data_IF_843423734353
#
_entry.id   IF_843423734353
#
_cell.length_a   1.000
_cell.length_b   1.000
_cell.length_c   1.000
_cell.angle_alpha   90.00
_cell.angle_beta   90.00
_cell.angle_gamma   90.00
#
_symmetry.space_group_name_H-M   'P 1'
#
loop_
_entity.id
_entity.type
_entity.pdbx_description
1 polymer ?
#
# COMPACT_ATOMS: atom_id res chain seq x y z
N UNK A 1 -22.62 -12.49 3.26
CA UNK A 1 -21.84 -11.27 2.42
C UNK A 1 -21.58 -10.17 3.93
N UNK A 2 -20.16 -9.78 3.56
CA UNK A 2 -20.07 -8.66 5.02
C UNK A 2 -20.60 -7.30 4.57
N UNK A 3 -20.93 -6.42 5.38
CA UNK A 3 -21.31 -4.86 4.98
C UNK A 3 -20.21 -3.90 4.13
N UNK A 4 -19.07 -4.55 4.42
CA UNK A 4 -18.36 -3.54 3.28
C UNK A 4 -18.12 -3.92 2.14
N UNK A 5 -18.43 -5.69 1.50
CA UNK A 5 -18.49 -5.81 0.55
C UNK A 5 -19.86 -5.42 -0.24
N UNK A 6 -20.84 -5.39 0.31
CA UNK A 6 -22.16 -5.15 -0.08
C UNK A 6 -22.34 -3.79 0.16
N UNK A 7 -21.95 -2.32 0.75
CA UNK A 7 -21.68 -1.46 0.23
C UNK A 7 -20.76 -0.93 -0.87
N UNK A 8 -19.52 -1.51 -0.87
CA UNK A 8 -18.78 -1.52 -2.76
C UNK A 8 -19.93 -1.68 -3.57
N UNK A 9 -20.38 -2.77 -3.36
CA UNK A 9 -21.15 -3.12 -4.78
C UNK A 9 -22.08 -2.44 -5.20
N UNK A 10 -23.09 -2.02 -3.99
CA UNK A 10 -23.83 -0.93 -4.01
C UNK A 10 -23.51 0.86 -4.86
N UNK A 11 -22.20 0.99 -4.31
CA UNK A 11 -21.45 2.53 -4.68
C UNK A 11 -21.06 2.03 -6.46
N UNK A 12 -20.55 0.88 -6.75
CA UNK A 12 -19.72 0.68 -8.30
C UNK A 12 -20.94 -0.19 -9.31
N UNK A 13 -22.28 -0.27 -8.04
CA UNK A 13 -23.40 -0.86 -9.34
C UNK A 13 -24.35 0.33 -10.62
N UNK A 14 -23.31 0.50 -11.49
CA UNK A 14 -23.60 1.04 -12.13
C UNK A 14 -22.84 0.97 -13.79
N UNK A 15 -23.32 2.11 -15.03
CA UNK A 15 -23.31 1.41 -16.17
C UNK A 15 -21.61 1.72 -16.53
N UNK A 16 -20.71 1.99 -16.01
CA UNK A 16 -19.15 2.56 -15.96
C UNK A 16 -18.57 1.31 -15.34
N UNK A 17 -19.06 0.59 -14.05
CA UNK A 17 -18.38 -0.10 -13.31
C UNK A 17 -18.89 -1.71 -13.46
N UNK A 18 -19.56 -2.13 -12.55
CA UNK A 18 -20.44 -3.20 -12.66
C UNK A 18 -21.19 -3.73 -13.80
N UNK A 19 -22.21 -2.72 -14.31
CA UNK A 19 -22.92 -3.04 -15.15
C UNK A 19 -22.48 -2.61 -16.61
N UNK A 20 -21.01 -2.85 -16.86
CA UNK A 20 -20.33 -2.18 -17.69
C UNK A 20 -20.44 -3.27 -18.96
N UNK A 21 -20.83 -4.53 -18.47
CA UNK A 21 -20.52 -5.66 -19.03
C UNK A 21 -22.29 -6.85 -18.70
N UNK A 22 -22.62 -7.54 -19.31
CA UNK A 22 -23.34 -8.45 -19.03
C UNK A 22 -23.38 -9.33 -17.94
N UNK A 23 -21.52 -9.79 -18.10
CA UNK A 23 -21.14 -10.66 -17.30
C UNK A 23 -20.67 -9.93 -16.03
N UNK A 24 -20.56 -8.58 -15.77
CA UNK A 24 -20.54 -8.09 -14.53
C UNK A 24 -22.13 -8.27 -13.59
N UNK A 25 -22.75 -7.54 -14.70
CA UNK A 25 -24.51 -7.37 -14.21
C UNK A 25 -24.43 -8.59 -13.76
N UNK A 26 -24.46 -9.96 -14.86
CA UNK A 26 -25.08 -11.30 -13.80
C UNK A 26 -24.14 -11.64 -12.31
N UNK A 27 -22.87 -10.98 -12.21
CA UNK A 27 -21.81 -11.43 -10.72
C UNK A 27 -22.68 -10.89 -9.62
N UNK A 28 -23.15 -9.59 -10.32
CA UNK A 28 -23.24 -8.65 -9.06
C UNK A 28 -25.13 -8.45 -8.71
N UNK A 29 -25.55 -8.71 -9.35
CA UNK A 29 -26.91 -9.19 -8.97
C UNK A 29 -27.84 -10.34 -8.51
N UNK A 30 -28.45 -10.11 -7.38
CA UNK A 30 -28.96 -11.34 -6.99
C UNK A 30 -30.10 -11.94 -7.56
N UNK A 31 -30.07 -12.58 -8.18
CA UNK A 31 -31.11 -13.38 -9.50
C UNK A 31 -32.49 -13.73 -8.61
N UNK A 32 -32.75 -13.67 -7.03
CA UNK A 32 -34.20 -13.29 -6.55
C UNK A 32 -34.52 -12.65 -6.41
N UNK A 33 -33.75 -11.65 -6.72
CA UNK A 33 -34.74 -10.30 -5.78
C UNK A 33 -34.07 -9.22 -7.24
N UNK A 34 -33.47 -9.83 -8.58
CA UNK A 34 -33.01 -8.25 -8.93
C UNK A 34 -32.62 -7.16 -9.16
N UNK A 35 -31.68 -7.55 -7.79
CA UNK A 35 -31.09 -5.96 -7.12
C UNK A 35 -29.81 -6.77 -7.24
N UNK A 36 -28.89 -5.29 -6.59
CA UNK A 36 -27.15 -5.61 -6.27
C UNK A 36 -27.34 -6.85 -5.07
N UNK A 37 -26.63 -7.33 -4.96
CA UNK A 37 -26.39 -8.02 -3.26
C UNK A 37 -26.48 -7.26 -1.93
N UNK A 38 -27.23 -7.49 -1.04
CA UNK A 38 -27.35 -6.66 -0.23
C UNK A 38 -26.51 -7.39 1.40
N UNK A 39 -26.87 -6.63 1.97
CA UNK A 39 -25.52 -7.66 3.50
C UNK A 39 -26.30 -8.80 4.06
N UNK A 40 -25.70 -9.32 4.87
CA UNK A 40 -26.28 -10.71 4.91
C UNK A 40 -26.84 -11.71 4.09
N UNK A 41 -26.59 -11.19 2.65
CA UNK A 41 -26.86 -12.30 1.57
C UNK A 41 -26.01 -13.09 1.31
N UNK A 42 -25.93 -14.66 0.31
CA UNK A 42 -25.19 -15.59 0.20
C UNK A 42 -24.79 -14.61 -1.25
N UNK A 43 -23.45 -14.28 -1.57
CA UNK A 43 -23.28 -14.25 -2.38
C UNK A 43 -22.15 -14.97 -3.36
N UNK A 44 -22.14 -15.83 -4.18
CA UNK A 44 -21.77 -16.66 -4.65
C UNK A 44 -20.93 -16.59 -6.41
N UNK A 45 -19.91 -17.20 -6.04
CA UNK A 45 -18.85 -16.46 -7.43
C UNK A 45 -18.31 -17.63 -8.04
N UNK A 46 -19.47 -18.31 -8.75
CA UNK A 46 -18.58 -19.73 -8.93
C UNK A 46 -17.51 -20.24 -10.65
N UNK A 47 -17.85 -18.88 -11.81
CA UNK A 47 -17.08 -18.51 -12.23
C UNK A 47 -15.89 -18.50 -11.71
N UNK A 48 -15.36 -17.39 -10.55
CA UNK A 48 -14.64 -17.24 -10.16
C UNK A 48 -13.63 -18.73 -9.24
N UNK A 49 -14.48 -19.56 -8.73
CA UNK A 49 -14.09 -20.81 -8.06
C UNK A 49 -13.93 -21.71 -9.11
N UNK A 50 -14.23 -21.54 -10.39
CA UNK A 50 -13.37 -22.25 -11.38
C UNK A 50 -12.36 -21.82 -12.25
N UNK A 51 -11.88 -20.99 -12.31
CA UNK A 51 -10.71 -19.86 -12.24
C UNK A 51 -10.06 -20.11 -11.29
N UNK A 52 -10.23 -20.09 -9.67
CA UNK A 52 -9.18 -20.42 -8.75
C UNK A 52 -8.79 -21.77 -8.71
N UNK A 53 -9.69 -22.91 -9.25
CA UNK A 53 -8.92 -24.23 -9.35
C UNK A 53 -8.13 -24.62 -11.02
N UNK A 54 -8.70 -23.84 -11.36
CA UNK A 54 -7.53 -24.19 -12.37
C UNK A 54 -5.98 -23.71 -13.02
N UNK A 55 -6.16 -22.45 -11.99
CA UNK A 55 -4.86 -22.07 -11.61
C UNK A 55 -4.49 -22.59 -10.35
N UNK A 56 -4.50 -23.18 -9.66
CA UNK A 56 -4.39 -23.68 -8.59
C UNK A 56 -3.56 -25.28 -9.11
N UNK A 57 -4.17 -25.81 -10.55
CA UNK A 57 -3.22 -27.13 -10.81
C UNK A 57 -2.27 -26.60 -12.05
N UNK A 58 -2.54 -25.62 -12.94
CA UNK A 58 -1.87 -25.92 -13.98
C UNK A 58 -1.81 -23.83 -14.18
N UNK A 59 -1.41 -22.76 -12.81
CA UNK A 59 -1.58 -21.82 -12.55
C UNK A 59 -0.71 -20.70 -14.47
N UNK A 60 0.68 -21.18 -14.87
CA UNK A 60 1.27 -20.22 -15.94
C UNK A 60 0.54 -20.34 -17.11
N UNK A 61 0.11 -21.66 -17.74
CA UNK A 61 -0.23 -22.44 -18.67
C UNK A 61 -1.83 -22.15 -18.91
N UNK A 62 -3.12 -21.94 -18.00
CA UNK A 62 -3.90 -21.66 -17.93
C UNK A 62 -4.16 -20.08 -18.17
N UNK A 63 -3.48 -19.85 -17.22
CA UNK A 63 -3.59 -17.96 -17.32
C UNK A 63 -2.87 -17.28 -18.40
N UNK A 64 -1.38 -17.50 -18.31
CA UNK A 64 -0.61 -16.45 -19.96
C UNK A 64 -0.88 -17.74 -20.61
N UNK A 65 -0.76 -18.68 -21.07
CA UNK A 65 -0.51 -19.35 -22.61
C UNK A 65 -2.20 -19.93 -22.68
N UNK A 66 -2.85 -20.01 -22.00
CA UNK A 66 -4.36 -20.65 -22.08
C UNK A 66 -5.03 -20.34 -22.42
N UNK A 67 -6.68 -20.79 -22.02
CA UNK A 67 -8.05 -20.20 -22.73
C UNK A 67 -8.51 -18.81 -21.98
N UNK A 68 -7.60 -18.85 -21.03
CA UNK A 68 -7.58 -17.09 -19.83
C UNK A 68 -7.34 -15.93 -20.80
N UNK A 69 -5.86 -16.51 -21.13
CA UNK A 69 -5.25 -15.51 -22.10
C UNK A 69 -6.20 -14.84 -23.05
N UNK A 70 -6.67 -15.95 -23.36
CA UNK A 70 -7.38 -15.72 -25.24
C UNK A 70 -8.57 -15.05 -24.50
N UNK A 71 -9.20 -15.74 -24.02
CA UNK A 71 -10.66 -14.85 -23.19
C UNK A 71 -10.45 -13.14 -22.88
N UNK A 72 -9.27 -12.86 -22.00
CA UNK A 72 -8.98 -11.83 -21.54
C UNK A 72 -8.72 -10.96 -22.91
N UNK A 73 -7.76 -11.47 -24.04
CA UNK A 73 -7.23 -11.02 -25.15
C UNK A 73 -8.38 -10.53 -26.18
N UNK A 74 -9.46 -11.09 -26.37
CA UNK A 74 -10.35 -11.23 -27.08
C UNK A 74 -11.55 -10.32 -26.89
N UNK A 75 -11.77 -10.06 -25.70
CA UNK A 75 -12.38 -9.13 -24.91
C UNK A 75 -11.56 -7.46 -24.89
N UNK A 76 -10.78 -7.47 -24.63
CA UNK A 76 -9.60 -6.56 -24.76
C UNK A 76 -10.26 -5.36 -25.98
N UNK A 77 -9.93 -6.57 -27.27
CA UNK A 77 -9.50 -6.21 -28.60
C UNK A 77 -11.33 -5.96 -29.10
N UNK A 78 -11.66 -6.69 -28.74
CA UNK A 78 -13.30 -6.06 -28.46
C UNK A 78 -13.76 -4.69 -28.31
N UNK A 79 -12.88 -4.09 -27.04
CA UNK A 79 -13.38 -3.05 -26.37
C UNK A 79 -11.89 -2.03 -27.22
N UNK A 80 -11.46 -2.22 -27.98
CA UNK A 80 -10.48 -1.52 -28.46
C UNK A 80 -8.96 -1.45 -27.55
N UNK A 81 -8.69 -2.40 -26.79
CA UNK A 81 -7.74 -2.63 -26.06
C UNK A 81 -6.56 -2.25 -26.71
N UNK A 82 -5.08 -2.69 -25.77
CA UNK A 82 -3.92 -2.96 -26.65
C UNK A 82 -3.45 -4.10 -26.52
N UNK A 83 -3.86 -4.92 -25.28
CA UNK A 83 -3.34 -6.25 -25.24
C UNK A 83 -3.52 -7.27 -25.59
N UNK A 84 -2.40 -7.90 -25.79
CA UNK A 84 -2.82 -9.11 -27.16
C UNK A 84 -2.23 -10.54 -26.61
N UNK A 85 -2.65 -10.87 -26.52
CA UNK A 85 -2.02 -12.99 -26.15
C UNK A 85 -0.41 -13.06 -25.94
N UNK A 86 -0.03 -12.87 -27.49
CA UNK A 86 1.16 -12.23 -27.50
C UNK A 86 1.91 -11.68 -25.99
N UNK A 87 1.71 -10.75 -25.79
CA UNK A 87 1.89 -10.07 -24.62
C UNK A 87 1.50 -10.55 -23.18
N UNK A 88 0.48 -11.29 -22.94
CA UNK A 88 0.07 -12.23 -22.16
C UNK A 88 1.54 -13.49 -22.19
N UNK A 89 1.73 -14.28 -22.81
CA UNK A 89 2.60 -15.12 -23.29
C UNK A 89 4.06 -14.88 -23.01
N UNK A 90 4.62 -13.45 -23.28
CA UNK A 90 5.72 -13.47 -23.03
C UNK A 90 5.85 -12.56 -22.05
N UNK A 91 5.40 -12.28 -20.82
CA UNK A 91 5.32 -11.92 -19.57
C UNK A 91 5.99 -12.74 -18.62
N UNK A 92 6.72 -12.26 -18.02
CA UNK A 92 7.82 -13.51 -17.16
C UNK A 92 7.67 -12.50 -15.66
N UNK A 93 7.45 -13.29 -14.59
CA UNK A 93 8.01 -12.65 -13.39
C UNK A 93 9.29 -12.38 -13.40
N UNK A 94 9.94 -11.32 -11.96
CA UNK A 94 10.85 -10.70 -12.12
C UNK A 94 11.42 -11.28 -10.81
N UNK A 95 12.34 -11.92 -10.97
CA UNK A 95 13.20 -12.45 -9.48
C UNK A 95 14.34 -10.97 -9.09
N UNK A 96 14.27 -10.44 -8.77
CA UNK A 96 15.35 -9.10 -8.33
C UNK A 96 15.87 -8.95 -6.74
N UNK A 97 17.22 -8.82 -6.75
CA UNK A 97 17.63 -8.91 -5.43
C UNK A 97 17.26 -7.41 -4.41
N UNK A 98 16.80 -8.13 -3.08
CA UNK A 98 16.46 -7.05 -2.37
C UNK A 98 17.27 -6.19 -2.28
N UNK A 99 17.11 -4.47 -2.26
CA UNK A 99 17.80 -3.32 -1.65
C UNK A 99 17.66 -3.63 -0.54
N UNK A 100 18.67 -2.50 0.42
CA UNK A 100 19.23 -2.53 1.75
C UNK A 100 19.49 -1.50 2.48
N UNK A 101 19.46 -1.37 3.48
CA UNK A 101 20.03 -0.12 4.28
C UNK A 101 20.24 -0.93 6.18
N UNK A 102 21.21 -0.64 6.44
CA UNK A 102 21.04 -0.68 7.76
C UNK A 102 20.33 0.59 8.74
N UNK A 103 19.39 0.22 9.74
CA UNK A 103 18.51 1.37 9.98
C UNK A 103 18.69 1.55 11.78
N UNK A 104 18.75 1.68 12.95
CA UNK A 104 18.90 1.61 14.15
C UNK A 104 19.70 0.29 14.35
N UNK A 105 20.82 -0.43 13.58
CA UNK A 105 21.33 -1.36 14.13
C UNK A 105 20.45 -3.01 13.32
N UNK A 106 19.64 -2.46 12.64
CA UNK A 106 19.10 -3.59 12.01
C UNK A 106 18.97 -3.31 10.39
N UNK A 107 18.92 -4.50 9.96
CA UNK A 107 19.37 -4.68 8.16
C UNK A 107 17.83 -5.07 7.70
N UNK A 108 17.83 -3.65 7.06
CA UNK A 108 16.04 -3.46 6.50
C UNK A 108 15.80 -3.31 4.88
N UNK A 109 15.27 -4.55 4.62
CA UNK A 109 15.11 -4.94 3.28
C UNK A 109 14.04 -4.64 2.85
N UNK A 110 13.92 -4.11 1.75
CA UNK A 110 13.02 -4.10 0.58
C UNK A 110 12.79 -4.51 -0.77
N UNK A 111 11.46 -4.56 -1.19
CA UNK A 111 11.78 -4.67 -2.71
C UNK A 111 12.43 -3.97 -3.96
N UNK A 112 13.08 -5.18 -4.50
CA UNK A 112 14.33 -5.18 -5.45
C UNK A 112 14.16 -3.63 -5.94
N UNK A 113 15.15 -3.17 -6.77
CA UNK A 113 15.93 -2.23 -7.68
C UNK A 113 14.51 -1.16 -8.39
N UNK A 114 13.46 -1.82 -7.91
CA UNK A 114 12.21 -0.85 -8.55
C UNK A 114 12.14 0.37 -7.45
N UNK A 115 10.90 1.52 -7.89
CA UNK A 115 11.27 2.92 -7.11
C UNK A 115 10.75 2.71 -5.76
N UNK A 116 9.73 1.76 -5.28
CA UNK A 116 9.76 2.05 -3.76
C UNK A 116 10.50 1.00 -2.82
N UNK A 117 11.19 0.70 -3.53
CA UNK A 117 12.04 0.03 -2.40
C UNK A 117 13.84 1.12 -2.10
N UNK A 118 13.84 1.55 -3.36
CA UNK A 118 14.95 2.41 -3.20
C UNK A 118 14.35 3.61 -2.48
N UNK A 119 13.23 4.26 -2.70
CA UNK A 119 12.78 5.18 -2.10
C UNK A 119 12.99 5.05 -0.74
N UNK A 120 11.98 3.85 -0.25
CA UNK A 120 12.24 3.57 1.23
C UNK A 120 13.37 3.59 2.11
N UNK A 121 14.60 2.77 1.45
CA UNK A 121 16.17 2.81 1.73
C UNK A 121 16.43 3.88 1.97
N UNK A 122 16.37 5.20 0.90
CA UNK A 122 16.44 5.86 0.66
C UNK A 122 16.26 7.21 2.25
N UNK A 123 14.93 6.84 2.61
CA UNK A 123 14.62 7.21 3.63
C UNK A 123 14.96 7.12 4.99
N UNK A 124 15.07 5.99 5.32
CA UNK A 124 15.62 5.38 5.98
C UNK A 124 17.26 5.69 6.17
N UNK A 125 17.82 5.73 5.29
CA UNK A 125 19.11 5.89 5.68
C UNK A 125 19.51 8.24 6.15
N UNK A 126 18.63 9.05 5.28
CA UNK A 126 18.26 10.05 5.37
C UNK A 126 17.84 10.22 7.14
N UNK A 127 17.01 9.25 7.39
CA UNK A 127 16.42 9.66 8.66
C UNK A 127 17.80 8.98 10.10
N UNK A 128 18.63 7.83 9.44
CA UNK A 128 19.67 7.74 10.42
C UNK A 128 20.78 8.78 10.42
N UNK A 129 20.98 9.51 9.13
CA UNK A 129 22.03 10.29 9.32
C UNK A 129 21.58 11.71 9.67
N UNK A 130 20.19 12.01 9.68
CA UNK A 130 19.44 13.25 10.97
C UNK A 130 19.22 12.66 12.04
N UNK A 131 19.89 11.19 12.83
CA UNK A 131 19.84 11.07 13.67
C UNK A 131 18.05 10.81 14.76
N UNK A 132 17.13 10.52 13.71
CA UNK A 132 15.81 10.69 14.11
C UNK A 132 15.53 8.78 14.97
N UNK A 133 16.21 8.28 14.50
CA UNK A 133 16.01 6.67 15.08
C UNK A 133 16.18 6.86 16.58
N UNK A 134 16.99 7.53 16.91
CA UNK A 134 17.13 7.94 18.60
C UNK A 134 16.28 8.74 19.47
N UNK A 135 15.03 9.11 18.37
CA UNK A 135 14.07 9.89 19.58
C UNK A 135 13.02 8.90 19.90
N UNK A 136 13.21 8.91 21.61
CA UNK A 136 12.12 8.34 21.66
C UNK A 136 10.59 8.86 21.64
N UNK A 137 10.04 7.71 20.65
CA UNK A 137 8.83 8.76 20.11
C UNK A 137 7.77 7.51 20.60
N UNK A 138 8.23 7.08 21.99
CA UNK A 138 6.93 6.50 22.28
C UNK A 138 5.39 7.37 22.61
N UNK A 139 4.53 7.20 22.73
CA UNK A 139 3.22 7.89 22.71
C UNK A 139 3.07 9.64 23.51
N UNK A 140 3.69 9.23 24.78
CA UNK A 140 3.87 10.30 25.82
C UNK A 140 4.71 11.23 25.08
N UNK A 141 6.59 10.94 24.18
CA UNK A 141 6.98 11.79 23.59
C UNK A 141 6.56 12.51 22.34
N UNK A 142 5.96 11.69 21.81
CA UNK A 142 5.10 12.12 20.59
C UNK A 142 4.38 13.31 20.86
N UNK A 143 3.65 13.23 22.41
CA UNK A 143 2.87 14.43 22.44
C UNK A 143 3.70 15.55 23.39
N UNK A 144 5.13 15.55 22.98
CA UNK A 144 5.79 16.53 23.91
C UNK A 144 6.45 17.61 23.07
N UNK A 145 6.48 18.80 23.46
CA UNK A 145 7.16 19.38 22.67
C UNK A 145 8.86 19.63 21.76
N UNK A 146 9.51 19.30 23.15
CA UNK A 146 10.95 18.97 23.59
C UNK A 146 11.20 17.99 21.97
N UNK A 147 10.55 16.84 22.23
CA UNK A 147 10.74 15.49 20.63
C UNK A 147 10.54 16.38 19.35
N UNK A 148 9.73 17.29 19.37
CA UNK A 148 9.00 18.04 18.36
C UNK A 148 10.43 18.93 18.05
N UNK A 149 10.72 19.79 18.25
CA UNK A 149 11.65 20.81 18.32
C UNK A 149 12.59 19.75 17.96
N UNK A 150 13.31 18.54 18.76
CA UNK A 150 14.95 18.02 18.70
C UNK A 150 14.55 17.60 17.11
N UNK A 151 13.26 16.96 16.68
CA UNK A 151 12.91 16.30 15.08
C UNK A 151 13.53 17.43 14.36
N UNK A 152 13.09 18.47 14.39
CA UNK A 152 12.88 19.45 13.44
C UNK A 152 14.64 20.67 13.26
N UNK A 153 15.39 20.41 14.56
CA UNK A 153 16.66 21.23 14.58
C UNK A 153 17.72 19.91 13.54
N UNK A 154 17.09 18.52 13.71
CA UNK A 154 17.76 17.70 13.08
C UNK A 154 17.76 17.58 11.60
N UNK A 155 16.36 17.95 10.99
CA UNK A 155 15.92 18.14 9.41
C UNK A 155 16.70 19.49 9.06
N UNK A 156 16.62 20.33 9.33
CA UNK A 156 16.92 21.57 9.51
C UNK A 156 16.14 22.48 9.02
N UNK A 157 16.69 23.70 8.98
CA UNK A 157 15.82 24.92 9.07
C UNK A 157 14.35 24.84 8.22
N UNK A 158 13.60 25.36 8.33
CA UNK A 158 12.22 25.98 7.07
C UNK A 158 12.57 26.87 6.43
N UNK A 159 14.00 27.84 6.42
CA UNK A 159 13.91 27.97 5.42
C UNK A 159 14.64 28.01 4.32
N UNK A 160 15.80 26.49 4.54
CA UNK A 160 16.25 25.59 3.22
C UNK A 160 15.17 25.13 2.79
N UNK A 161 13.81 24.54 3.17
CA UNK A 161 12.89 23.54 2.74
C UNK A 161 12.35 24.68 1.82
N UNK A 162 11.97 26.81 1.90
CA UNK A 162 11.46 27.17 1.26
C UNK A 162 11.82 27.07 -0.40
N UNK A 163 13.06 26.82 -0.66
CA UNK A 163 13.76 27.22 -1.90
C UNK A 163 13.82 25.67 -2.65
N UNK A 164 14.07 24.80 -1.74
CA UNK A 164 13.07 24.02 -2.80
C UNK A 164 11.52 23.36 -2.82
N UNK A 165 10.45 24.30 -2.32
CA UNK A 165 9.66 24.71 -2.65
C UNK A 165 9.10 25.14 -3.86
N UNK A 166 10.09 26.28 -4.11
CA UNK A 166 9.92 27.17 -5.39
C UNK A 166 10.37 26.12 -6.74
N UNK A 167 11.18 25.29 -6.63
CA UNK A 167 11.75 24.50 -7.40
C UNK A 167 11.18 23.53 -8.29
N UNK A 168 10.41 22.45 -6.31
CA UNK A 168 9.49 21.34 -6.90
C UNK A 168 7.99 22.12 -7.31
N UNK A 169 7.36 23.50 -7.04
CA UNK A 169 6.41 24.16 -7.90
C UNK A 169 6.56 24.64 -9.34
N UNK A 170 8.22 25.07 -9.70
CA UNK A 170 8.10 25.02 -10.95
C UNK A 170 8.16 23.90 -12.04
N UNK A 171 8.24 22.47 -11.21
CA UNK A 171 8.80 21.15 -11.99
C UNK A 171 7.42 20.67 -11.87
N UNK A 172 6.56 20.83 -11.13
CA UNK A 172 5.00 20.10 -11.12
C UNK A 172 4.11 20.77 -11.94
N UNK A 173 4.66 21.85 -12.90
CA UNK A 173 3.95 22.73 -13.53
C UNK A 173 2.53 21.74 -14.07
N UNK A 174 2.15 21.05 -13.99
CA UNK A 174 1.00 20.72 -14.53
C UNK A 174 -0.35 20.43 -13.41
N UNK A 175 -1.37 21.24 -13.87
CA UNK A 175 -2.81 20.91 -13.12
C UNK A 175 -3.21 19.16 -13.57
N UNK A 176 -2.72 18.14 -12.79
CA UNK A 176 -3.42 16.66 -13.17
C UNK A 176 -3.41 16.75 -11.47
N UNK A 177 -5.22 17.01 -11.51
CA UNK A 177 -6.14 16.50 -10.92
C UNK A 177 -5.98 15.05 -10.63
N UNK A 178 -4.94 14.39 -9.58
CA UNK A 178 -5.43 12.93 -8.73
C UNK A 178 -6.23 12.51 -8.32
N UNK A 179 -7.76 12.24 -8.62
CA UNK A 179 -8.70 11.68 -8.39
C UNK A 179 -8.62 10.66 -7.49
N UNK A 180 -9.08 11.12 -6.11
CA UNK A 180 -8.44 9.96 -5.06
C UNK A 180 -9.13 9.00 -5.30
N UNK A 181 -9.04 7.52 -5.71
CA UNK A 181 -9.76 6.25 -5.82
C UNK A 181 -9.41 5.46 -4.36
N UNK A 182 -10.77 5.15 -4.04
CA UNK A 182 -10.42 3.97 -2.80
C UNK A 182 -9.75 3.04 -3.98
N UNK A 183 -8.43 2.97 -3.36
CA UNK A 183 -7.43 1.59 -3.72
C UNK A 183 -8.17 0.27 -3.59
N UNK A 184 -8.17 -0.43 -4.82
CA UNK A 184 -7.65 -2.13 -4.82
C UNK A 184 -6.83 -2.86 -4.40
N UNK A 185 -6.01 -2.63 -3.32
CA UNK A 185 -4.89 -2.93 -2.80
C UNK A 185 -4.96 -3.96 -1.43
N UNK A 186 -4.36 -5.05 -1.65
CA UNK A 186 -4.38 -6.13 -0.36
C UNK A 186 -2.63 -5.80 0.03
N UNK A 187 -2.67 -6.56 1.38
CA UNK A 187 -1.38 -7.02 1.88
C UNK A 187 -1.21 -8.41 2.60
N UNK A 188 -0.24 -8.74 2.75
CA UNK A 188 -0.28 -9.97 3.24
C UNK A 188 1.36 -9.80 4.17
N UNK A 189 1.20 -10.31 5.52
CA UNK A 189 2.58 -10.92 6.01
C UNK A 189 2.56 -12.43 6.26
N UNK A 190 3.74 -12.96 6.37
CA UNK A 190 3.82 -14.26 7.43
C UNK A 190 5.03 -14.38 7.52
N UNK A 191 4.80 -15.65 9.22
CA UNK A 191 6.80 -16.00 8.76
C UNK A 191 6.35 -17.48 9.45
N UNK A 192 7.10 -18.51 9.60
CA UNK A 192 7.29 -19.65 10.15
C UNK A 192 8.16 -20.17 11.05
N UNK A 193 8.36 -21.09 11.80
CA UNK A 193 8.78 -21.66 12.89
C UNK A 193 10.36 -22.37 11.85
N UNK A 194 10.72 -21.89 10.62
CA UNK A 194 11.63 -22.27 10.29
C UNK A 194 12.31 -21.30 9.91
N UNK A 195 11.80 -19.83 10.05
CA UNK A 195 12.43 -18.61 9.87
C UNK A 195 12.32 -18.27 8.23
N UNK A 196 11.12 -18.60 7.56
CA UNK A 196 10.81 -18.30 6.37
C UNK A 196 9.87 -17.03 6.88
N UNK A 197 10.01 -15.89 6.05
CA UNK A 197 9.30 -14.18 6.69
C UNK A 197 8.83 -14.14 4.59
N UNK A 198 7.69 -13.81 4.92
CA UNK A 198 7.02 -13.16 3.42
C UNK A 198 6.04 -11.75 4.08
N UNK A 199 6.77 -10.67 2.85
CA UNK A 199 6.18 -9.48 3.12
C UNK A 199 5.40 -9.18 1.53
N UNK A 200 4.21 -8.99 1.48
CA UNK A 200 3.76 -9.00 0.01
C UNK A 200 2.55 -8.08 0.02
N UNK A 201 2.45 -6.87 -1.18
CA UNK A 201 1.55 -6.25 -1.20
C UNK A 201 1.25 -6.75 -3.08
N UNK A 202 -0.15 -7.00 -3.15
CA UNK A 202 -1.00 -6.84 -4.48
C UNK A 202 -1.71 -5.66 -3.98
N UNK A 203 -2.00 -5.30 -5.80
CA UNK A 203 -2.65 -4.19 -6.44
C UNK A 203 -3.22 -3.83 -7.78
N UNK A 204 -4.45 -3.79 -7.73
CA UNK A 204 -5.36 -3.55 -9.30
C UNK A 204 -4.31 -2.00 -9.94
N UNK A 205 -3.89 -1.32 -9.16
CA UNK A 205 -3.71 0.00 -9.01
C UNK A 205 -4.80 0.74 -9.88
N UNK A 206 -5.75 1.07 -9.30
CA UNK A 206 -6.96 1.34 -9.94
C UNK A 206 -8.20 1.47 -8.79
N UNK A 207 -9.13 2.28 -9.04
CA UNK A 207 -10.35 2.04 -8.23
C UNK A 207 -10.87 0.24 -8.23
N UNK A 208 -11.61 0.40 -7.33
CA UNK A 208 -12.58 -0.91 -6.84
C UNK A 208 -12.95 -1.17 -8.00
N UNK A 209 -12.73 -3.06 -8.89
CA UNK A 209 -13.01 -3.56 -9.79
C UNK A 209 -12.74 -2.92 -10.89
N UNK A 210 -11.16 -2.08 -11.32
CA UNK A 210 -10.44 -1.80 -12.06
C UNK A 210 -11.19 -1.00 -13.52
N UNK A 211 -11.08 -1.55 -14.36
CA UNK A 211 -12.32 -1.40 -15.50
C UNK A 211 -13.06 -1.54 -15.60
N UNK A 212 -13.89 -2.46 -14.85
CA UNK A 212 -15.31 -2.84 -15.17
C UNK A 212 -15.85 -3.87 -15.80
N UNK A 213 -14.45 -4.62 -16.87
CA UNK A 213 -14.69 -5.45 -17.33
C UNK A 213 -14.34 -6.80 -16.50
N UNK A 214 -15.08 -8.31 -17.12
CA UNK A 214 -14.90 -9.36 -16.18
C UNK A 214 -14.78 -10.41 -17.21
N UNK A 215 -13.46 -11.25 -16.50
CA UNK A 215 -13.12 -12.44 -17.64
C UNK A 215 -13.03 -13.45 -16.59
N UNK A 216 -14.15 -14.73 -16.78
CA UNK A 216 -13.92 -15.77 -15.76
C UNK A 216 -13.92 -15.17 -14.04
N UNK A 217 -14.65 -14.38 -14.09
CA UNK A 217 -15.21 -13.82 -12.66
C UNK A 217 -14.05 -12.77 -12.05
N UNK A 218 -13.19 -12.79 -12.91
CA UNK A 218 -11.79 -11.93 -12.42
C UNK A 218 -11.97 -10.38 -12.85
N UNK A 219 -12.15 -9.64 -12.46
CA UNK A 219 -12.06 -8.34 -12.69
C UNK A 219 -10.74 -7.49 -13.17
N UNK A 220 -10.73 -7.00 -14.87
CA UNK A 220 -9.39 -6.49 -15.25
C UNK A 220 -9.15 -5.32 -14.58
N UNK A 221 -7.58 -5.43 -14.03
CA UNK A 221 -7.31 -4.40 -13.73
C UNK A 221 -7.01 -3.02 -14.49
N UNK A 222 -7.15 -1.78 -14.08
CA UNK A 222 -6.71 -0.10 -14.58
C UNK A 222 -5.30 -0.21 -14.69
N UNK A 223 -4.39 -0.95 -13.83
CA UNK A 223 -3.17 -0.52 -13.38
C UNK A 223 -2.16 0.27 -14.03
N UNK A 224 -2.34 0.94 -15.62
CA UNK A 224 -1.76 1.52 -16.28
C UNK A 224 -2.44 3.23 -16.42
N UNK A 225 -3.64 3.40 -15.75
CA UNK A 225 -4.30 4.38 -15.50
C UNK A 225 -3.76 5.62 -14.80
N UNK A 226 -2.82 5.27 -13.71
CA UNK A 226 -2.22 6.32 -13.02
C UNK A 226 -0.84 6.56 -13.47
N UNK A 227 -0.35 5.85 -14.39
CA UNK A 227 0.62 6.18 -14.96
C UNK A 227 1.42 6.45 -16.35
N UNK A 228 -0.17 7.47 -17.10
CA UNK A 228 -0.10 7.79 -18.42
C UNK A 228 1.44 8.13 -19.23
N UNK A 229 2.23 8.44 -18.21
CA UNK A 229 3.08 9.43 -18.78
C UNK A 229 4.47 8.13 -18.97
N UNK A 230 4.47 7.21 -18.30
CA UNK A 230 5.69 6.19 -18.06
C UNK A 230 5.02 5.28 -19.32
N UNK A 231 3.15 4.75 -19.27
CA UNK A 231 2.99 4.12 -20.74
C UNK A 231 3.28 4.16 -21.35
N UNK A 232 3.37 5.72 -21.88
CA UNK A 232 3.41 6.45 -23.40
C UNK A 232 5.40 6.29 -23.50
N UNK A 233 5.81 5.85 -22.65
CA UNK A 233 7.68 6.41 -22.78
C UNK A 233 7.83 4.47 -22.41
N UNK A 234 7.30 3.44 -22.02
CA UNK A 234 7.34 2.25 -22.35
C UNK A 234 7.52 1.54 -22.84
N UNK A 235 8.31 0.95 -24.50
CA UNK A 235 8.07 0.33 -25.07
C UNK A 235 7.63 -1.57 -24.39
N UNK A 236 7.37 -2.00 -25.17
CA UNK A 236 6.34 -3.39 -25.57
C UNK A 236 7.32 -4.28 -24.80
N UNK A 237 6.86 -5.23 -23.42
CA UNK A 237 7.71 -5.58 -22.98
C UNK A 237 7.95 -5.07 -21.64
N UNK A 238 8.45 -3.61 -21.75
CA UNK A 238 8.70 -2.88 -20.43
C UNK A 238 7.93 -3.25 -19.15
N UNK A 239 8.45 -2.92 -18.00
CA UNK A 239 7.67 -2.60 -16.86
C UNK A 239 7.22 -1.59 -16.47
N UNK A 240 6.49 -0.67 -15.85
CA UNK A 240 6.11 0.25 -15.00
C UNK A 240 6.81 0.03 -13.86
N UNK A 241 6.96 0.88 -13.03
CA UNK A 241 7.95 1.48 -11.94
C UNK A 241 6.68 0.46 -10.81
N UNK A 242 7.45 0.10 -10.22
CA UNK A 242 6.41 -0.56 -8.87
C UNK A 242 6.76 0.56 -7.34
N UNK A 243 5.50 1.22 -7.14
CA UNK A 243 6.25 2.15 -6.24
C UNK A 243 5.80 1.76 -4.30
N UNK A 244 5.42 0.38 -4.23
CA UNK A 244 4.82 -0.15 -3.21
C UNK A 244 6.20 -0.65 -1.83
N UNK A 245 5.98 -0.64 -0.87
CA UNK A 245 7.02 -0.63 -0.01
C UNK A 245 7.49 -1.73 0.99
N UNK A 246 6.96 -3.13 0.37
CA UNK A 246 6.85 -4.22 1.72
C UNK A 246 8.20 -4.19 1.68
N UNK A 247 8.62 -4.34 3.26
CA UNK A 247 9.70 -4.30 4.12
C UNK A 247 10.03 -5.28 5.30
N UNK A 248 10.90 -5.98 5.16
CA UNK A 248 11.39 -7.33 6.19
C UNK A 248 13.03 -6.33 6.91
N UNK A 249 12.68 -7.13 7.96
CA UNK A 249 13.86 -6.27 8.74
C UNK A 249 14.65 -7.58 9.66
N UNK A 250 16.27 -7.75 9.84
CA UNK A 250 16.93 -8.67 10.53
C UNK A 250 17.49 -8.05 11.76
N UNK A 251 17.94 -8.68 12.20
CA UNK A 251 19.02 -8.54 13.34
C UNK A 251 20.77 -8.60 12.44
N UNK A 252 21.96 -7.47 12.68
CA UNK A 252 22.81 -7.63 12.04
C UNK A 252 23.36 -9.38 12.48
N UNK A 253 24.50 -9.61 11.50
CA UNK A 253 24.98 -10.73 11.69
C UNK A 253 26.06 -11.18 12.54
N UNK A 254 25.25 -11.62 13.49
CA UNK A 254 25.92 -12.44 14.76
C UNK A 254 25.67 -13.64 15.09
N UNK A 255 25.16 -14.80 14.01
CA UNK A 255 24.39 -15.89 14.74
C UNK A 255 25.21 -16.67 13.80
N UNK A 256 25.56 -18.19 13.93
CA UNK A 256 26.18 -18.95 13.50
C UNK A 256 24.63 -19.95 12.57
N UNK A 257 23.37 -19.21 12.52
CA UNK A 257 22.25 -20.00 12.47
C UNK A 257 21.72 -18.93 11.53
N UNK A 258 22.72 -17.64 10.84
CA UNK A 258 21.95 -16.62 9.86
C UNK A 258 21.11 -15.71 9.90
N UNK A 259 20.90 -14.60 9.09
CA UNK A 259 20.01 -13.25 9.70
C UNK A 259 18.58 -13.73 10.62
N UNK A 260 18.81 -13.02 11.58
CA UNK A 260 17.25 -13.55 12.39
C UNK A 260 16.12 -12.73 12.20
N UNK A 261 15.03 -12.82 11.27
CA UNK A 261 14.21 -11.80 11.37
C UNK A 261 13.21 -11.25 12.33
N UNK A 262 13.52 -10.50 12.47
CA UNK A 262 12.40 -9.25 13.21
C UNK A 262 11.62 -8.62 12.92
N UNK A 263 11.34 -8.31 11.92
CA UNK A 263 9.44 -7.75 11.48
C UNK A 263 9.63 -7.85 9.88
N UNK A 264 8.13 -8.27 9.53
CA UNK A 264 7.90 -7.78 8.36
C UNK A 264 6.73 -7.00 8.49
N UNK A 265 6.62 -5.81 7.17
CA UNK A 265 5.36 -5.05 7.20
C UNK A 265 5.26 -4.70 5.95
N UNK A 266 3.97 -4.30 5.52
CA UNK A 266 3.84 -4.36 4.39
C UNK A 266 2.46 -2.78 4.62
N UNK A 267 2.32 -2.34 3.36
CA UNK A 267 1.12 -0.62 3.99
C UNK A 267 0.58 -0.69 2.68
N UNK A 268 -0.62 -0.60 2.37
CA UNK A 268 -1.71 -0.41 1.57
C UNK A 268 -2.35 1.23 2.17
N UNK A 269 -2.69 2.05 1.08
CA UNK A 269 -3.45 3.06 0.82
C UNK A 269 -2.68 4.61 0.47
N UNK A 270 -3.20 5.49 -0.15
CA UNK A 270 -1.63 6.25 -1.02
C UNK A 270 -1.05 7.01 0.05
N UNK A 271 -1.49 6.77 1.45
CA UNK A 271 0.14 7.23 2.54
C UNK A 271 0.98 6.08 2.30
N UNK A 272 1.16 5.48 1.67
CA UNK A 272 2.14 4.23 2.26
C UNK A 272 3.66 4.80 2.30
N UNK A 273 3.83 5.93 0.97
CA UNK A 273 5.49 5.95 1.04
C UNK A 273 5.56 6.90 2.37
N UNK A 274 5.15 7.64 2.90
CA UNK A 274 5.22 8.54 3.76
C UNK A 274 5.10 7.31 5.40
N UNK A 275 4.04 6.58 5.51
CA UNK A 275 3.30 5.59 6.47
C UNK A 275 4.36 4.79 6.54
N UNK A 276 5.06 3.61 5.78
CA UNK A 276 5.50 2.83 5.99
C UNK A 276 7.23 2.99 6.79
N UNK A 277 8.20 4.43 6.79
CA UNK A 277 8.90 4.66 7.99
C UNK A 277 8.64 5.23 8.84
N UNK A 278 7.34 5.77 9.18
CA UNK A 278 6.84 5.62 10.71
C UNK A 278 6.44 4.75 11.33
N UNK A 279 5.85 3.22 10.67
CA UNK A 279 5.67 1.92 11.24
C UNK A 279 7.03 1.20 11.60
N UNK A 280 8.20 0.95 10.78
CA UNK A 280 9.29 0.88 11.24
C UNK A 280 9.81 1.76 12.18
N UNK A 281 10.21 2.99 11.98
CA UNK A 281 10.60 3.37 13.56
C UNK A 281 9.67 2.65 14.49
N UNK A 282 8.56 3.14 14.80
CA UNK A 282 7.72 2.58 15.89
C UNK A 282 7.50 0.80 16.48
N UNK A 283 8.26 0.34 15.33
CA UNK A 283 8.64 -1.34 15.34
C UNK A 283 9.67 -1.61 16.08
N UNK A 284 10.88 -1.12 15.41
CA UNK A 284 12.13 -1.37 15.58
C UNK A 284 12.36 0.30 16.66
N UNK A 285 12.34 1.17 16.65
CA UNK A 285 12.80 2.32 17.24
C UNK A 285 12.61 1.79 19.09
N UNK A 286 11.37 2.27 18.75
CA UNK A 286 10.13 2.61 20.16
C UNK A 286 9.64 1.20 20.63
N UNK A 287 10.19 0.07 20.07
CA UNK A 287 9.98 -1.47 20.71
C UNK A 287 8.22 -1.12 20.62
N UNK A 288 7.27 -0.70 20.26
CA UNK A 288 5.84 -0.95 20.51
C UNK A 288 5.64 -2.46 19.49
N UNK A 289 4.90 -3.18 20.27
CA UNK A 289 4.56 -4.06 19.12
C UNK A 289 3.35 -3.84 18.02
N UNK A 290 2.99 -4.81 17.46
CA UNK A 290 2.26 -4.84 16.07
C UNK A 290 0.61 -4.08 16.08
N UNK A 291 0.25 -3.99 17.62
CA UNK A 291 -1.32 -3.76 17.65
C UNK A 291 -0.78 -2.38 17.85
N UNK A 292 0.52 -1.58 18.93
CA UNK A 292 0.46 -0.26 19.30
C UNK A 292 1.15 0.54 18.47
N UNK A 293 2.13 -0.19 17.09
CA UNK A 293 2.07 0.48 16.22
C UNK A 293 1.04 0.93 14.85
N UNK A 294 0.25 -0.38 14.64
CA UNK A 294 -0.82 -0.15 14.06
C UNK A 294 -1.90 1.20 14.37
N UNK A 295 -2.22 0.86 15.70
CA UNK A 295 -2.94 1.81 16.73
C UNK A 295 -2.82 3.55 16.87
N UNK A 296 -1.06 3.73 16.35
CA UNK A 296 -0.54 4.98 16.65
C UNK A 296 -1.24 5.95 15.60
N UNK A 297 -1.30 7.04 15.69
CA UNK A 297 -1.38 8.36 14.66
C UNK A 297 -0.41 8.30 13.68
N UNK A 298 -0.59 8.30 12.40
CA UNK A 298 0.13 8.58 11.59
C UNK A 298 -0.40 9.57 10.53
N UNK A 299 0.83 10.65 9.66
CA UNK A 299 0.81 11.59 8.84
C UNK A 299 0.10 10.31 7.57
N UNK A 300 -0.11 11.95 7.04
CA UNK A 300 -0.50 11.35 5.80
C UNK A 300 0.05 12.28 4.50
N UNK A 301 -0.52 11.60 3.25
CA UNK A 301 0.33 12.06 2.38
C UNK A 301 -0.12 13.45 1.80
N UNK A 302 0.46 14.38 2.00
CA UNK A 302 0.02 16.11 1.25
C UNK A 302 -0.36 15.91 0.10
N UNK A 303 -1.62 16.65 -0.24
CA UNK A 303 -2.09 16.73 -0.61
C UNK A 303 -1.50 17.59 -2.41
N UNK A 304 -1.57 17.57 -3.58
CA UNK A 304 -0.69 18.34 -4.47
C UNK A 304 -0.92 19.42 -4.38
N UNK A 305 -2.63 20.02 -4.04
CA UNK A 305 -2.84 21.39 -3.65
C UNK A 305 -1.88 22.00 -2.61
N UNK A 306 -1.56 21.47 -1.76
CA UNK A 306 -0.76 22.07 -0.91
C UNK A 306 1.04 22.13 -1.00
N UNK A 307 0.95 21.43 -2.26
CA UNK A 307 2.32 21.37 -3.08
C UNK A 307 3.54 20.73 -1.69
N UNK A 308 3.11 19.51 -1.40
CA UNK A 308 3.60 18.04 -0.55
C UNK A 308 3.56 18.94 0.90
N UNK A 309 3.23 20.41 1.13
CA UNK A 309 4.16 21.15 2.57
C UNK A 309 3.19 20.93 3.69
N UNK A 310 1.63 20.72 3.76
CA UNK A 310 0.74 20.45 5.00
C UNK A 310 1.31 19.13 5.29
N UNK A 311 1.20 19.26 6.72
CA UNK A 311 1.11 17.43 7.46
C UNK A 311 -0.24 17.07 7.43
N UNK A 312 -0.85 16.64 6.85
CA UNK A 312 -2.33 16.17 6.78
C UNK A 312 -2.29 15.22 8.13
N UNK A 313 -3.27 15.08 8.63
CA UNK A 313 -3.84 14.04 10.00
C UNK A 313 -4.76 13.66 10.12
N UNK A 314 -5.24 12.47 10.69
CA UNK A 314 -6.26 11.95 11.17
C UNK A 314 -7.15 13.10 12.08
N UNK A 315 -8.21 13.55 12.37
CA UNK A 315 -8.94 14.55 13.39
C UNK A 315 -8.65 13.36 14.60
N UNK A 316 -8.41 14.71 15.63
CA UNK A 316 -8.25 13.79 17.29
C UNK A 316 -7.31 12.46 17.07
N UNK A 317 -6.52 12.74 16.10
CA UNK A 317 -5.46 11.33 16.79
C UNK A 317 -3.90 12.03 17.00
N UNK A 318 -4.20 13.56 17.55
CA UNK A 318 -2.77 14.05 17.57
C UNK A 318 -3.56 15.43 19.31
N UNK A 319 -2.70 15.28 20.06
CA UNK A 319 -3.71 16.35 21.01
C UNK A 319 -3.48 17.29 20.28
N UNK A 320 -4.50 18.76 20.37
CA UNK A 320 -4.30 19.84 19.91
C UNK A 320 -3.13 20.58 20.30
N UNK A 321 -2.94 20.99 21.83
CA UNK A 321 -1.52 21.60 21.83
C UNK A 321 -0.43 20.98 21.38
N UNK A 322 -0.11 20.20 20.92
CA UNK A 322 1.04 19.47 19.87
C UNK A 322 0.43 20.00 18.50
N UNK A 323 -0.76 20.01 18.29
CA UNK A 323 -0.48 20.90 16.82
C UNK A 323 -0.32 22.25 16.70
N UNK A 324 -0.70 22.72 18.27
CA UNK A 324 -0.75 24.42 18.26
C UNK A 324 0.78 24.51 18.13
N UNK A 325 1.59 23.76 18.51
CA UNK A 325 3.10 24.12 18.90
C UNK A 325 4.20 23.77 17.42
N UNK A 326 3.57 22.58 16.85
CA UNK A 326 3.76 22.64 15.41
C UNK A 326 3.68 23.82 14.84
N UNK A 327 2.63 24.30 14.05
CA UNK A 327 1.83 25.26 14.05
C UNK A 327 3.09 26.91 14.19
N UNK A 328 2.61 26.74 15.66
CA UNK A 328 3.63 28.01 15.92
C UNK A 328 5.19 27.58 15.60
N UNK A 329 6.04 26.62 15.26
CA UNK A 329 7.07 26.34 14.62
C UNK A 329 7.50 26.77 13.41
N UNK A 330 6.20 27.48 12.49
CA UNK A 330 6.08 27.36 11.25
C UNK A 330 5.77 26.29 9.91
N UNK A 331 5.01 25.46 10.72
CA UNK A 331 4.56 23.73 10.17
C UNK A 331 3.59 23.77 9.90
N UNK A 332 3.08 23.77 8.86
CA UNK A 332 1.34 23.80 8.24
C UNK A 332 0.52 22.13 8.73
N UNK A 333 -0.18 22.21 9.59
CA UNK A 333 -0.65 20.99 10.21
C UNK A 333 -2.27 21.18 9.91
N UNK A 334 -2.66 19.99 9.06
CA UNK A 334 -3.87 20.26 8.66
C UNK A 334 -4.89 19.08 9.37
N UNK A 335 -5.92 19.08 10.06
CA UNK A 335 -6.56 17.49 10.58
C UNK A 335 -7.78 17.56 9.67
N UNK A 336 -7.96 16.58 8.78
CA UNK A 336 -8.67 16.02 7.65
C UNK A 336 -9.58 14.98 8.64
N UNK A 337 -10.56 14.84 8.03
CA UNK A 337 -11.81 14.18 8.56
C UNK A 337 -11.86 12.81 8.42
N UNK A 338 -12.14 11.56 9.33
CA UNK A 338 -12.00 10.62 9.11
C UNK A 338 -12.28 10.17 7.52
N UNK A 339 -13.60 10.70 7.38
CA UNK A 339 -14.23 10.20 5.81
C UNK A 339 -13.21 10.31 4.59
N UNK A 340 -12.31 11.59 5.04
CA UNK A 340 -11.48 11.76 4.32
C UNK A 340 -10.02 11.49 4.17
N UNK A 341 -9.47 10.74 5.56
CA UNK A 341 -8.79 10.08 5.81
C UNK A 341 -8.60 8.67 5.36
N UNK A 342 -9.62 8.04 5.41
CA UNK A 342 -10.05 6.27 5.24
C UNK A 342 -9.33 6.13 3.88
N UNK A 343 -9.02 7.06 2.85
CA UNK A 343 -8.78 6.44 1.11
C UNK A 343 -7.33 6.93 1.36
N UNK A 344 -6.23 8.11 1.59
CA UNK A 344 -5.41 7.88 1.97
C UNK A 344 -4.52 7.14 3.90
N UNK A 345 -5.40 6.89 4.41
CA UNK A 345 -4.97 6.12 5.75
C UNK A 345 -3.84 5.22 5.35
N UNK A 346 -2.74 5.09 5.93
CA UNK A 346 -1.59 3.74 5.51
C UNK A 346 -2.09 2.65 6.11
N UNK A 347 -2.94 1.51 5.64
CA UNK A 347 -2.96 0.47 6.17
C UNK A 347 -2.07 -0.30 6.26
N UNK A 348 -1.59 -0.69 7.12
CA UNK A 348 -0.54 -1.57 7.49
C UNK A 348 -0.82 -3.00 7.99
N UNK A 349 -0.05 -3.87 7.91
CA UNK A 349 -0.19 -5.41 8.20
C UNK A 349 1.37 -5.32 8.73
N UNK A 350 1.75 -5.92 10.06
CA UNK A 350 3.24 -6.03 10.62
C UNK A 350 2.94 -7.18 11.06
N UNK A 351 4.33 -8.01 11.36
CA UNK A 351 4.62 -9.17 12.22
C UNK A 351 6.00 -9.05 12.55
N UNK A 352 5.78 -9.23 14.17
CA UNK A 352 7.53 -9.31 14.74
C UNK A 352 7.65 -10.44 15.41
N UNK A 353 9.24 -10.68 15.37
CA UNK A 353 9.57 -12.03 16.46
C UNK A 353 10.57 -11.35 17.33
N UNK A 354 9.85 -11.88 18.19
CA UNK A 354 11.01 -11.73 19.58
C UNK A 354 12.04 -12.51 19.52
N UNK A 355 13.22 -12.26 20.73
CA UNK A 355 14.23 -12.76 21.07
C UNK A 355 14.24 -14.33 21.39
N UNK A 356 12.67 -14.81 21.98
CA UNK A 356 12.28 -16.15 22.12
C UNK A 356 12.00 -16.46 20.42
N UNK A 357 11.48 -16.34 19.44
CA UNK A 357 11.36 -16.91 18.26
C UNK A 357 9.86 -16.37 18.57
N UNK A 358 9.15 -15.92 19.45
CA UNK A 358 7.48 -15.77 19.65
C UNK A 358 7.26 -14.40 18.63
N UNK A 359 5.63 -14.89 17.73
CA UNK A 359 5.95 -14.23 16.69
C UNK A 359 4.42 -13.39 16.87
N UNK A 360 4.57 -11.74 16.87
CA UNK A 360 2.98 -11.39 16.67
C UNK A 360 2.73 -10.52 15.73
N UNK A 361 1.53 -10.92 15.53
CA UNK A 361 1.05 -10.14 13.76
C UNK A 361 0.04 -9.25 14.63
N UNK A 362 -0.10 -7.94 13.78
CA UNK A 362 -1.07 -6.68 13.63
C UNK A 362 -1.83 -6.49 12.72
N UNK A 363 -2.96 -6.19 12.00
CA UNK A 363 -3.59 -5.09 10.83
C UNK A 363 -4.26 -4.40 11.35
N UNK A 364 -3.79 -3.11 10.74
CA UNK A 364 -4.70 -2.01 11.21
C UNK A 364 -6.05 -2.05 11.25
N UNK A 365 -6.40 -1.56 12.09
CA UNK A 365 -7.68 -1.57 12.97
C UNK A 365 -8.96 -1.27 12.27
N UNK A 366 -8.59 -0.34 10.63
CA UNK A 366 -9.56 0.21 9.90
C UNK A 366 -9.61 -0.89 8.86
N UNK A 367 -9.05 -1.65 9.02
CA UNK A 367 -9.16 -2.79 7.72
C UNK A 367 -9.62 -4.04 8.83
N UNK A 368 -10.57 -4.52 7.58
CA UNK A 368 -11.22 -6.12 8.36
C UNK A 368 -10.02 -6.91 7.55
N UNK A 369 -9.28 -7.13 8.52
CA UNK A 369 -8.53 -8.20 8.40
C UNK A 369 -8.75 -8.50 9.67
N UNK A 370 -7.42 -9.76 9.82
CA UNK A 370 -7.22 -10.29 10.61
C UNK A 370 -5.82 -11.01 10.98
N UNK A 371 -4.69 -11.12 12.36
CA UNK A 371 -3.94 -11.77 12.78
C UNK A 371 -4.18 -12.94 13.33
N UNK A 372 -3.69 -14.43 12.55
CA UNK A 372 -3.65 -15.77 13.46
C UNK A 372 -2.59 -16.44 13.52
N UNK A 373 -1.93 -17.15 14.50
CA UNK A 373 -1.04 -17.65 14.71
C UNK A 373 -1.44 -19.74 14.48
N UNK A 374 -0.54 -20.40 14.04
CA UNK A 374 -0.91 -21.63 13.90
C UNK A 374 0.35 -22.51 14.27
#
# INVERSE_FOLDING_TARGET
>A
MSLGMAAAIKLYYNNITLLRTSQGEKIFTNPDTGKPYAFNELFKQPELAEFIRNVSVNATEYFYNGTWADDMTSLLQEKKGFITVDDMRRYQTKWEEPVNTLYNGYDVFASGNDWGGVELVEKLHLMELAGIENLDLDLSNRLSRDSAVAIWERIGSAEKMKEVNAVIKKLLGGKESMKYFIHGSDAVVAADKEGNVCSMIHTINSQMWGTGLFVQGIALPHSGAIFKSYVKQTSPGGRLPAALQPAIAFKPEESAQGRRPVMALSVVGSSYPIVVPQYVTSLLDSGMNPKEAMESPTFLSPGFTDFFQAVPIEEFSVAENVLQEVRDMGQGVTEVEFSKAFGPIGLGVALTIDDNGMMYGCTHPLRRGFAEGV
#
